data_IF_097884799858
#
_entry.id   IF_097884799858
#
_cell.length_a   1.000
_cell.length_b   1.000
_cell.length_c   1.000
_cell.angle_alpha   90.00
_cell.angle_beta   90.00
_cell.angle_gamma   90.00
#
_symmetry.space_group_name_H-M   'P 1'
#
loop_
_entity.id
_entity.type
_entity.pdbx_description
1 polymer ?
#
# COMPACT_ATOMS: atom_id res chain seq x y z
N UNK A 1 9.06 20.89 -18.04
CA UNK A 1 7.98 20.05 -18.48
C UNK A 1 7.28 19.78 -16.91
N UNK A 2 5.93 19.43 -17.46
CA UNK A 2 4.96 19.20 -16.45
C UNK A 2 4.76 17.83 -15.78
N UNK A 3 5.40 18.01 -14.54
CA UNK A 3 5.52 15.94 -14.07
C UNK A 3 4.10 15.38 -14.39
N UNK A 4 3.71 14.57 -15.12
CA UNK A 4 2.48 13.63 -14.80
C UNK A 4 2.42 12.96 -13.17
N UNK A 5 3.21 12.68 -12.32
CA UNK A 5 3.35 12.41 -10.91
C UNK A 5 2.83 13.39 -10.08
N UNK A 6 2.82 14.56 -10.60
CA UNK A 6 1.93 15.53 -9.54
C UNK A 6 0.35 15.29 -9.87
N UNK A 7 -0.14 14.47 -10.41
CA UNK A 7 -1.78 14.37 -10.80
C UNK A 7 -2.09 12.92 -9.50
N UNK A 8 -0.77 12.40 -9.60
CA UNK A 8 -1.02 10.89 -8.63
C UNK A 8 -0.73 11.26 -7.19
N UNK A 9 -0.15 12.44 -6.75
CA UNK A 9 0.16 12.62 -5.54
C UNK A 9 -0.56 13.76 -4.56
N UNK A 10 -0.47 13.43 -3.19
CA UNK A 10 -1.62 14.57 -2.73
C UNK A 10 -1.03 15.89 -2.70
N UNK A 11 -2.36 16.87 -2.85
CA UNK A 11 -2.25 18.02 -2.95
C UNK A 11 -1.54 18.80 -1.99
N UNK A 12 -1.94 17.91 -0.41
CA UNK A 12 -1.18 18.61 0.57
C UNK A 12 0.62 19.09 0.33
N UNK A 13 1.24 19.81 0.32
CA UNK A 13 2.43 19.83 0.50
C UNK A 13 3.45 18.83 1.22
N UNK A 14 2.96 18.94 2.65
CA UNK A 14 3.83 17.94 3.89
C UNK A 14 3.49 16.73 3.34
N UNK A 15 2.53 16.19 3.17
CA UNK A 15 2.02 14.96 2.48
C UNK A 15 2.64 14.51 1.62
N UNK A 16 2.78 15.04 0.16
CA UNK A 16 3.63 15.03 -1.00
C UNK A 16 4.92 14.84 -0.83
N UNK A 17 5.37 15.72 0.14
CA UNK A 17 7.21 15.68 0.34
C UNK A 17 7.29 14.27 0.91
N UNK A 18 6.65 13.83 1.87
CA UNK A 18 6.77 12.88 2.88
C UNK A 18 6.71 11.28 1.91
N UNK A 19 5.56 11.50 1.16
CA UNK A 19 5.63 10.33 -0.08
C UNK A 19 6.59 10.28 -1.10
N UNK A 20 7.13 10.99 -0.94
CA UNK A 20 8.33 11.17 -2.24
C UNK A 20 9.56 11.13 -1.74
N UNK A 21 9.44 11.28 -0.54
CA UNK A 21 11.00 10.42 0.37
C UNK A 21 11.12 9.07 0.15
N UNK A 22 9.53 8.77 0.87
CA UNK A 22 9.51 6.94 0.92
C UNK A 22 9.48 6.49 -0.39
N UNK A 23 9.21 7.18 -1.21
CA UNK A 23 9.60 6.80 -2.51
C UNK A 23 10.83 6.78 -3.75
N UNK A 24 11.71 7.67 -2.79
CA UNK A 24 13.11 7.71 -3.35
C UNK A 24 13.94 6.93 -2.47
N UNK A 25 13.32 7.01 -1.34
CA UNK A 25 14.39 5.69 -0.29
C UNK A 25 13.75 4.02 -0.93
N UNK A 26 12.47 3.88 -1.25
CA UNK A 26 11.90 2.40 -1.80
C UNK A 26 12.99 2.33 -3.28
N UNK A 27 12.88 3.39 -4.07
CA UNK A 27 13.46 3.24 -5.34
C UNK A 27 15.30 2.72 -5.31
N UNK A 28 15.85 3.17 -3.91
CA UNK A 28 17.31 3.03 -4.16
C UNK A 28 17.17 1.98 -3.37
N UNK A 29 16.22 1.26 -2.38
CA UNK A 29 16.14 -0.33 -1.89
C UNK A 29 15.96 -0.99 -3.16
N UNK A 30 15.24 -1.01 -3.93
CA UNK A 30 15.31 -1.84 -4.92
C UNK A 30 15.93 -1.71 -6.06
N UNK A 31 16.95 -0.41 -6.38
CA UNK A 31 18.36 -0.81 -7.16
C UNK A 31 18.97 -1.64 -6.20
N UNK A 32 19.60 -1.22 -4.61
CA UNK A 32 20.54 -2.28 -4.31
C UNK A 32 20.15 -3.59 -4.00
N UNK A 33 18.96 -4.28 -3.94
CA UNK A 33 18.46 -5.34 -4.16
C UNK A 33 18.96 -5.67 -5.24
N UNK A 34 18.41 -5.47 -6.52
CA UNK A 34 18.66 -5.26 -7.77
C UNK A 34 20.06 -6.04 -7.85
N UNK A 35 20.85 -5.23 -7.72
CA UNK A 35 22.28 -5.49 -7.70
C UNK A 35 22.70 -6.79 -7.27
N UNK A 36 22.21 -6.99 -5.87
CA UNK A 36 23.00 -7.81 -5.23
C UNK A 36 22.13 -9.25 -5.94
N UNK A 37 21.10 -9.47 -6.41
CA UNK A 37 20.56 -10.22 -7.01
C UNK A 37 21.40 -10.74 -8.48
N UNK A 38 21.75 -9.70 -9.45
CA UNK A 38 22.44 -10.14 -10.43
C UNK A 38 24.36 -10.42 -10.14
N UNK A 39 24.51 -9.69 -8.79
CA UNK A 39 26.27 -10.43 -8.28
C UNK A 39 26.15 -12.06 -7.40
N UNK A 40 24.77 -12.37 -7.14
CA UNK A 40 24.70 -13.40 -6.52
C UNK A 40 24.52 -14.47 -7.61
N UNK A 41 23.75 -14.51 -8.95
CA UNK A 41 23.47 -15.18 -9.42
C UNK A 41 24.86 -15.04 -10.61
N UNK A 42 26.07 -14.14 -10.60
CA UNK A 42 26.85 -14.12 -11.30
C UNK A 42 28.06 -15.34 -10.77
N UNK A 43 28.17 -14.82 -9.07
CA UNK A 43 28.98 -15.64 -8.79
C UNK A 43 28.60 -16.78 -8.41
N UNK A 44 27.09 -17.10 -8.22
CA UNK A 44 26.92 -18.54 -7.61
C UNK A 44 26.44 -19.45 -8.69
N UNK A 45 26.33 -18.97 -9.63
CA UNK A 45 25.85 -19.40 -11.08
C UNK A 45 24.60 -19.80 -10.41
N UNK A 46 23.62 -19.42 -9.88
CA UNK A 46 22.64 -19.95 -9.64
C UNK A 46 21.05 -19.34 -10.96
N UNK A 47 20.77 -20.28 -11.51
CA UNK A 47 19.68 -20.58 -12.41
C UNK A 47 18.17 -19.97 -11.77
N UNK A 48 18.24 -18.71 -11.54
CA UNK A 48 17.21 -18.14 -10.64
C UNK A 48 16.36 -17.63 -11.94
N UNK A 49 14.89 -17.86 -11.72
CA UNK A 49 13.94 -17.34 -12.76
C UNK A 49 13.72 -15.53 -12.74
N UNK A 50 14.30 -15.20 -14.13
CA UNK A 50 14.21 -13.77 -14.88
C UNK A 50 13.05 -13.18 -14.08
N UNK A 51 11.83 -13.65 -14.00
CA UNK A 51 10.41 -13.05 -13.27
C UNK A 51 10.63 -12.24 -11.84
N UNK A 52 11.27 -13.57 -11.23
CA UNK A 52 11.49 -13.15 -9.46
C UNK A 52 12.52 -12.25 -8.97
N UNK A 53 13.55 -12.51 -9.99
CA UNK A 53 15.07 -11.57 -9.11
C UNK A 53 14.16 -10.20 -10.11
N UNK A 54 13.21 -10.09 -10.60
CA UNK A 54 12.99 -8.60 -10.57
C UNK A 54 11.48 -8.31 -9.86
N UNK A 55 10.68 -9.07 -9.73
CA UNK A 55 9.43 -8.91 -8.78
C UNK A 55 9.98 -8.57 -7.32
N UNK A 56 10.95 -9.53 -7.02
CA UNK A 56 11.70 -9.46 -5.57
C UNK A 56 11.57 -7.95 -4.85
N UNK A 57 12.88 -7.04 -5.72
CA UNK A 57 13.03 -6.10 -5.59
C UNK A 57 11.67 -4.77 -5.50
N UNK A 58 11.07 -4.92 -6.50
CA UNK A 58 9.80 -4.21 -6.44
C UNK A 58 9.09 -4.58 -5.48
N UNK A 59 8.62 -5.61 -4.81
CA UNK A 59 7.42 -5.88 -3.95
C UNK A 59 8.05 -5.58 -2.46
N UNK A 60 9.63 -5.94 -2.14
CA UNK A 60 10.40 -5.46 -1.02
C UNK A 60 9.75 -3.54 -1.38
N UNK A 61 10.85 -3.05 -2.58
CA UNK A 61 10.14 -1.38 -2.19
C UNK A 61 8.80 -0.94 -2.08
N UNK A 62 7.89 -1.86 -2.63
CA UNK A 62 6.18 -1.25 -2.64
C UNK A 62 6.06 -1.58 -0.95
N UNK A 63 6.46 -2.55 -0.57
CA UNK A 63 5.97 -2.69 1.23
C UNK A 63 6.53 -1.80 2.09
N UNK A 64 8.13 -1.04 1.69
CA UNK A 64 8.82 -0.15 2.46
C UNK A 64 7.82 1.34 2.28
N UNK A 65 7.69 1.58 0.79
CA UNK A 65 7.16 2.87 1.34
C UNK A 65 5.51 2.76 1.54
N UNK A 66 4.74 1.60 1.63
CA UNK A 66 3.62 1.44 2.30
C UNK A 66 3.44 1.16 4.14
N UNK A 67 4.52 0.65 4.51
CA UNK A 67 4.68 0.56 5.96
C UNK A 67 5.51 2.38 6.27
N UNK A 68 5.87 2.81 6.05
CA UNK A 68 6.77 3.83 5.87
C UNK A 68 5.67 5.04 6.06
N UNK A 69 5.13 5.11 4.80
CA UNK A 69 4.05 6.10 4.58
C UNK A 69 2.91 6.19 5.69
N UNK A 70 2.01 4.61 5.78
CA UNK A 70 1.34 4.39 6.94
C UNK A 70 1.32 4.69 8.15
N UNK A 71 3.07 4.19 8.75
CA UNK A 71 3.46 4.56 9.97
C UNK A 71 4.06 5.58 10.37
N UNK A 72 4.02 6.70 9.46
CA UNK A 72 4.38 7.94 9.60
C UNK A 72 3.05 9.00 9.90
N UNK A 73 1.92 8.19 10.19
CA UNK A 73 0.80 9.02 10.72
C UNK A 73 0.56 10.38 9.92
N UNK A 74 0.41 10.72 9.17
CA UNK A 74 0.45 11.86 8.16
C UNK A 74 -0.68 12.00 7.13
N UNK A 75 -1.47 10.53 6.91
CA UNK A 75 -2.50 10.49 5.97
C UNK A 75 -3.68 10.88 6.34
N UNK A 76 -4.30 11.10 7.92
CA UNK A 76 -5.45 11.66 8.04
C UNK A 76 -4.78 12.55 9.13
N UNK A 77 -4.12 13.94 8.65
CA UNK A 77 -3.95 15.01 9.61
C UNK A 77 -5.00 15.98 10.00
N UNK A 78 -6.07 16.13 9.68
CA UNK A 78 -7.25 16.67 10.23
C UNK A 78 -7.90 15.85 11.27
N UNK A 79 -7.51 14.33 11.66
CA UNK A 79 -7.97 13.99 12.69
C UNK A 79 -7.45 14.24 14.34
N UNK A 80 -8.34 15.23 14.74
CA UNK A 80 -7.76 15.55 16.10
C UNK A 80 -8.49 15.24 17.04
N UNK A 81 -10.25 15.40 16.92
CA UNK A 81 -11.04 14.90 17.76
C UNK A 81 -11.58 13.36 17.45
N UNK A 82 -12.10 12.80 19.10
CA UNK A 82 -12.90 11.42 18.74
C UNK A 82 -13.77 11.50 17.93
N UNK A 83 -14.60 12.80 17.64
CA UNK A 83 -15.75 12.86 16.44
C UNK A 83 -15.07 12.69 14.86
N UNK A 84 -14.02 13.09 14.76
CA UNK A 84 -12.98 13.17 13.51
C UNK A 84 -13.05 11.64 13.10
N UNK A 85 -12.28 10.85 14.28
CA UNK A 85 -11.78 9.20 14.44
C UNK A 85 -13.37 8.61 13.80
N UNK A 86 -13.82 9.09 14.49
CA UNK A 86 -15.27 8.08 14.47
C UNK A 86 -15.41 8.07 13.05
N UNK A 87 -16.09 9.64 12.15
CA UNK A 87 -16.39 10.11 11.00
C UNK A 87 -15.50 9.16 10.16
N UNK A 88 -14.09 9.13 10.37
CA UNK A 88 -13.06 8.72 9.38
C UNK A 88 -12.78 7.06 9.38
N UNK A 89 -13.34 6.69 10.56
CA UNK A 89 -13.20 5.04 10.54
C UNK A 89 -14.42 4.56 9.87
N UNK A 90 -15.79 5.10 9.55
CA UNK A 90 -17.16 4.86 8.72
C UNK A 90 -16.45 4.96 7.30
N UNK A 91 -16.04 6.27 6.69
CA UNK A 91 -15.45 6.19 5.64
C UNK A 91 -14.47 4.86 5.20
N UNK A 92 -13.53 4.49 6.44
CA UNK A 92 -12.83 3.57 5.93
C UNK A 92 -12.88 1.87 5.72
N UNK A 93 -14.23 1.51 6.72
CA UNK A 93 -15.08 0.89 6.56
C UNK A 93 -15.50 0.68 5.05
N UNK A 94 -16.36 1.75 4.60
CA UNK A 94 -17.27 1.82 3.27
C UNK A 94 -15.88 1.80 2.22
N UNK A 95 -14.57 2.47 2.07
CA UNK A 95 -13.79 2.58 1.33
C UNK A 95 -12.73 0.89 1.38
N UNK A 96 -12.79 0.47 2.21
CA UNK A 96 -12.12 -1.07 2.20
C UNK A 96 -13.46 -2.16 1.32
N UNK A 97 -14.83 -1.82 1.90
CA UNK A 97 -15.89 -2.78 1.22
C UNK A 97 -15.50 -2.63 -0.56
N UNK A 98 -15.13 -1.49 -1.18
CA UNK A 98 -15.47 -0.74 -2.45
C UNK A 98 -14.00 -1.19 -2.87
N UNK A 99 -12.85 -1.27 -2.57
CA UNK A 99 -11.77 -1.62 -2.91
C UNK A 99 -11.66 -3.45 -2.64
N UNK A 100 -12.56 -4.25 -2.03
CA UNK A 100 -12.39 -5.79 -2.02
C UNK A 100 -13.25 -6.05 -2.70
N UNK A 101 -14.49 -5.52 -3.31
CA UNK A 101 -15.66 -5.34 -4.34
C UNK A 101 -14.70 -5.27 -6.10
N UNK A 102 -14.03 -3.91 -5.77
CA UNK A 102 -13.09 -3.15 -7.14
C UNK A 102 -12.03 -4.80 -7.46
N UNK A 103 -11.54 -5.06 -6.54
CA UNK A 103 -10.40 -6.12 -6.24
C UNK A 103 -11.23 -7.89 -7.10
N UNK A 104 -12.29 -7.56 -6.27
CA UNK A 104 -13.29 -8.93 -6.93
C UNK A 104 -13.46 -9.18 -8.67
N UNK A 105 -13.47 -7.55 -9.09
CA UNK A 105 -13.94 -7.56 -10.60
C UNK A 105 -12.66 -7.39 -11.08
N UNK A 106 -11.65 -7.19 -10.51
CA UNK A 106 -10.56 -7.22 -11.57
C UNK A 106 -9.91 -8.76 -11.68
N UNK A 107 -10.17 -9.56 -10.56
CA UNK A 107 -9.96 -10.29 -10.35
C UNK A 107 -10.70 -11.74 -11.74
N UNK A 108 -11.77 -11.45 -11.47
CA UNK A 108 -12.88 -11.92 -12.65
C UNK A 108 -11.93 -11.60 -14.26
N UNK A 109 -11.56 -10.71 -14.32
CA UNK A 109 -10.97 -9.85 -15.62
C UNK A 109 -9.75 -11.01 -16.23
N UNK A 110 -9.06 -11.02 -14.78
CA UNK A 110 -7.70 -11.91 -15.11
C UNK A 110 -8.28 -13.45 -15.64
N UNK A 111 -8.66 -13.66 -14.42
CA UNK A 111 -8.90 -15.62 -14.59
C UNK A 111 -10.46 -15.81 -14.72
N UNK A 112 -10.93 -14.85 -15.27
CA UNK A 112 -12.60 -15.60 -16.03
C UNK A 112 -13.38 -15.46 -15.23
N UNK A 113 -14.98 -16.10 -15.65
CA UNK A 113 -15.78 -16.14 -14.73
C UNK A 113 -15.61 -17.58 -13.70
N UNK A 114 -15.82 -17.32 -12.83
CA UNK A 114 -16.26 -18.90 -12.09
C UNK A 114 -17.14 -19.69 -12.46
N UNK A 115 -16.53 -20.88 -12.59
CA UNK A 115 -17.16 -22.01 -13.26
C UNK A 115 -17.50 -22.75 -12.55
N UNK A 116 -17.03 -23.14 -10.99
CA UNK A 116 -17.38 -24.48 -9.71
C UNK A 116 -18.11 -23.10 -8.49
N UNK A 117 -18.24 -23.94 -7.94
CA UNK A 117 -18.52 -23.36 -6.47
C UNK A 117 -17.39 -23.01 -5.81
N UNK A 118 -16.15 -23.76 -6.47
CA UNK A 118 -14.61 -23.51 -5.40
C UNK A 118 -14.36 -22.48 -6.09
N UNK A 119 -13.85 -22.26 -7.36
CA UNK A 119 -13.66 -20.39 -7.91
C UNK A 119 -14.09 -19.65 -7.86
N UNK A 120 -15.74 -19.62 -7.20
CA UNK A 120 -16.58 -18.44 -6.57
C UNK A 120 -16.20 -18.46 -5.20
N UNK A 121 -16.09 -19.38 -4.00
CA UNK A 121 -15.31 -19.48 -2.81
C UNK A 121 -14.18 -19.13 -2.84
N UNK A 122 -13.09 -19.22 -4.14
CA UNK A 122 -11.83 -18.62 -4.24
C UNK A 122 -11.88 -17.31 -4.10
N UNK A 123 -12.71 -16.36 -5.20
CA UNK A 123 -12.68 -15.46 -6.25
C UNK A 123 -13.35 -14.46 -4.44
N UNK A 124 -14.33 -15.00 -4.12
CA UNK A 124 -14.99 -14.65 -2.69
C UNK A 124 -14.36 -14.36 -1.62
N UNK A 125 -13.00 -15.85 -1.34
CA UNK A 125 -12.18 -15.28 0.00
C UNK A 125 -11.06 -14.07 -0.48
N UNK A 126 -10.42 -14.17 -1.85
CA UNK A 126 -9.42 -13.07 -2.36
C UNK A 126 -10.00 -11.66 -2.36
N UNK A 127 -11.22 -11.39 -2.39
CA UNK A 127 -11.89 -10.01 -2.14
C UNK A 127 -12.23 -10.03 -0.29
N UNK A 128 -12.29 -10.93 0.40
CA UNK A 128 -12.57 -10.60 1.56
C UNK A 128 -11.24 -10.26 2.54
N UNK A 129 -9.73 -11.02 2.42
CA UNK A 129 -8.45 -10.70 2.12
C UNK A 129 -8.49 -9.25 1.81
N UNK A 130 -8.47 -8.78 0.45
CA UNK A 130 -7.99 -7.39 0.14
C UNK A 130 -9.25 -6.40 0.93
N UNK A 131 -10.09 -6.88 1.30
CA UNK A 131 -10.97 -5.48 2.31
C UNK A 131 -10.47 -5.58 3.32
N UNK A 132 -9.92 -7.35 4.24
CA UNK A 132 -9.21 -7.21 5.53
C UNK A 132 -7.91 -6.48 5.33
N UNK A 133 -7.21 -6.82 4.64
CA UNK A 133 -5.74 -6.06 4.11
C UNK A 133 -6.25 -4.17 4.22
N UNK A 134 -6.90 -3.91 3.19
CA UNK A 134 -7.19 -2.49 2.98
C UNK A 134 -7.32 -1.58 4.31
N UNK A 135 -8.52 -2.71 5.36
CA UNK A 135 -9.17 -1.89 6.82
C UNK A 135 -8.11 -1.87 7.29
N UNK A 136 -7.30 -2.92 7.70
CA UNK A 136 -5.66 -2.49 8.66
C UNK A 136 -5.13 -1.92 8.59
N UNK A 137 -4.43 -1.81 6.90
CA UNK A 137 -3.70 -0.58 7.38
C UNK A 137 -4.42 0.74 7.14
N UNK A 138 -5.52 1.14 6.85
CA UNK A 138 -6.25 2.11 6.65
C UNK A 138 -6.48 2.64 8.53
N UNK A 139 -6.81 1.47 8.87
CA UNK A 139 -7.16 1.78 10.57
C UNK A 139 -5.86 1.86 11.20
N UNK A 140 -4.87 1.24 10.92
CA UNK A 140 -3.47 1.40 11.26
C UNK A 140 -2.72 3.43 11.34
N UNK A 141 -3.33 3.56 10.41
CA UNK A 141 -2.44 4.97 9.63
C UNK A 141 -3.55 6.01 9.96
N UNK A 142 -4.70 5.48 10.45
CA UNK A 142 -5.71 6.33 11.41
C UNK A 142 -5.13 6.65 12.75
N UNK A 143 -5.23 5.55 13.30
CA UNK A 143 -5.14 5.39 14.88
C UNK A 143 -3.29 6.05 15.34
N UNK A 144 -2.14 5.77 13.98
CA UNK A 144 -1.17 6.86 14.56
C UNK A 144 -1.21 8.39 13.65
N UNK A 145 -2.06 8.58 13.19
CA UNK A 145 -2.54 9.87 12.83
C UNK A 145 -3.34 10.86 13.72
N UNK A 146 -4.28 9.94 14.34
CA UNK A 146 -5.24 10.51 15.72
C UNK A 146 -4.13 10.67 16.86
N UNK A 147 -3.41 9.97 17.06
CA UNK A 147 -2.26 9.73 18.24
C UNK A 147 -1.61 10.70 18.14
N UNK A 148 -0.92 10.97 17.19
CA UNK A 148 0.25 12.24 16.40
C UNK A 148 -0.46 13.76 16.60
N UNK A 149 -1.79 13.53 16.04
CA UNK A 149 -2.39 15.17 16.24
C UNK A 149 -3.07 15.25 17.76
N UNK A 150 -3.73 14.67 18.30
CA UNK A 150 -3.67 14.69 19.70
C UNK A 150 -2.37 15.29 20.54
N UNK A 151 -1.49 14.56 20.44
CA UNK A 151 -0.06 14.85 21.28
C UNK A 151 -0.06 16.46 21.15
N UNK A 152 -0.24 16.81 19.36
CA UNK A 152 0.43 18.13 19.39
C UNK A 152 -0.82 19.35 19.55
N UNK A 153 -2.07 19.17 20.09
CA UNK A 153 -3.10 19.48 20.44
C UNK A 153 -2.96 19.70 22.06
N UNK A 154 -2.14 19.29 22.83
CA UNK A 154 -1.69 18.85 24.24
C UNK A 154 -0.64 19.62 24.89
N UNK A 155 0.55 20.29 23.78
CA UNK A 155 1.32 20.90 23.42
C UNK A 155 1.04 22.64 24.01
#
# INVERSE_FOLDING_TARGET
MRSWIKDLLPNDEYKKQKLLNFLAEGLVISIFISVVFILTQTIFSLNMDASIALFIPVVVSITYVLIGYVGSGTEFANVATSADFQSERRKIVGSSITFGFIFSLLSILVTGLPKTIGDFLTLAGLGVIAFILMFLLNMFSLHRSYKKNKDLLDD
#
